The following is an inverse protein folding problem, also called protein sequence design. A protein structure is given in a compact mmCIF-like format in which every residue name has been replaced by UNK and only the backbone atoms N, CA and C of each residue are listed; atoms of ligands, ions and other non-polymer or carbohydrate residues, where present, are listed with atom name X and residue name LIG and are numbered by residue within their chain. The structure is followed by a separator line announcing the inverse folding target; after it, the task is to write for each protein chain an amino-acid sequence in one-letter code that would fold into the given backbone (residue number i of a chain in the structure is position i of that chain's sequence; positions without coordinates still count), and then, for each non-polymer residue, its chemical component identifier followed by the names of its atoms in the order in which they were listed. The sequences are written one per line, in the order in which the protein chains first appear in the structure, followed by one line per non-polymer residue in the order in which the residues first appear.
data_IF_776406151403
#
_entry.id   IF_776406151403
#
_cell.length_a   1.000
_cell.length_b   1.000
_cell.length_c   1.000
_cell.angle_alpha   90.00
_cell.angle_beta   90.00
_cell.angle_gamma   90.00
#
_symmetry.space_group_name_H-M   'P 1'
#
loop_
_entity.id
_entity.type
_entity.pdbx_description
1 polymer ?
#
# COMPACT_ATOMS: atom_id res chain seq x y z
N UNK A 1 18.49 -57.89 -93.14
CA UNK A 1 18.75 -56.39 -92.87
C UNK A 1 18.36 -55.53 -91.45
N UNK A 2 19.40 -54.89 -90.41
CA UNK A 2 18.75 -55.18 -89.67
C UNK A 2 18.51 -53.56 -89.51
N UNK A 3 17.07 -53.61 -89.11
CA UNK A 3 16.10 -52.47 -88.27
C UNK A 3 17.00 -52.23 -87.23
N UNK A 4 17.69 -50.80 -87.07
CA UNK A 4 17.86 -49.80 -85.98
C UNK A 4 16.88 -48.84 -85.34
N UNK A 5 16.58 -49.45 -84.40
CA UNK A 5 15.20 -48.71 -84.11
C UNK A 5 16.19 -47.43 -82.90
N UNK A 6 15.73 -45.88 -83.22
CA UNK A 6 16.00 -44.63 -83.07
C UNK A 6 15.17 -44.38 -81.66
N UNK A 7 15.53 -44.49 -80.07
CA UNK A 7 14.97 -43.71 -79.10
C UNK A 7 15.32 -42.65 -79.15
N UNK A 8 14.50 -41.58 -79.07
CA UNK A 8 14.51 -40.19 -78.85
C UNK A 8 14.15 -40.04 -77.59
N UNK A 9 15.25 -39.76 -76.28
CA UNK A 9 15.04 -39.38 -74.85
C UNK A 9 15.05 -37.62 -74.80
N UNK A 10 13.40 -37.26 -74.77
CA UNK A 10 13.57 -35.77 -74.86
C UNK A 10 13.45 -35.75 -73.51
N UNK A 11 14.66 -34.75 -72.87
CA UNK A 11 14.82 -34.53 -71.80
C UNK A 11 13.80 -33.15 -71.62
N UNK A 12 13.22 -33.04 -70.76
CA UNK A 12 12.75 -31.90 -70.02
C UNK A 12 12.59 -31.17 -69.38
N UNK A 13 13.55 -29.73 -69.58
CA UNK A 13 13.59 -28.79 -68.67
C UNK A 13 11.88 -28.52 -68.13
N UNK A 14 12.48 -29.03 -66.77
CA UNK A 14 11.12 -27.94 -65.40
C UNK A 14 11.69 -26.77 -65.22
N UNK A 15 11.34 -25.60 -65.28
CA UNK A 15 11.69 -24.30 -64.74
C UNK A 15 11.70 -24.89 -63.43
N UNK A 16 12.60 -24.69 -62.59
CA UNK A 16 12.65 -24.58 -61.24
C UNK A 16 12.38 -23.07 -60.59
N UNK A 17 11.31 -22.91 -59.73
CA UNK A 17 11.35 -21.34 -59.08
C UNK A 17 11.97 -21.48 -58.16
N UNK A 18 13.59 -20.88 -57.86
CA UNK A 18 14.31 -21.09 -56.26
C UNK A 18 13.32 -19.86 -56.16
N UNK A 19 13.02 -19.83 -54.97
CA UNK A 19 12.60 -18.71 -54.13
C UNK A 19 13.37 -19.27 -52.70
N UNK A 20 14.73 -18.33 -52.79
CA UNK A 20 15.73 -18.52 -51.65
C UNK A 20 15.61 -17.34 -50.71
N UNK A 21 15.25 -17.43 -50.02
CA UNK A 21 15.01 -16.51 -48.57
C UNK A 21 16.90 -16.34 -48.06
N UNK A 22 17.31 -15.17 -47.86
CA UNK A 22 18.62 -15.27 -47.33
C UNK A 22 18.48 -15.12 -46.08
N UNK A 23 19.33 -15.74 -45.10
CA UNK A 23 19.91 -15.56 -43.87
C UNK A 23 20.86 -14.54 -43.88
N UNK A 24 20.65 -13.36 -43.57
CA UNK A 24 22.30 -12.56 -43.22
C UNK A 24 22.67 -12.91 -41.70
N UNK A 25 23.68 -13.99 -41.89
CA UNK A 25 24.74 -14.31 -40.54
C UNK A 25 25.67 -15.26 -40.58
N UNK A 26 26.69 -15.19 -39.55
CA UNK A 26 27.90 -15.70 -39.97
C UNK A 26 27.94 -17.05 -39.67
N UNK A 27 27.05 -17.86 -39.52
CA UNK A 27 26.31 -19.38 -39.23
C UNK A 27 27.22 -20.25 -40.54
N UNK A 28 27.14 -21.27 -40.54
CA UNK A 28 27.64 -22.18 -41.45
C UNK A 28 26.64 -22.48 -42.27
N UNK A 29 26.84 -22.54 -43.50
CA UNK A 29 26.26 -22.54 -44.89
C UNK A 29 24.94 -22.94 -45.26
N UNK A 30 24.74 -23.83 -44.04
CA UNK A 30 23.28 -24.90 -44.06
C UNK A 30 22.93 -24.79 -43.39
N UNK A 31 22.34 -23.93 -42.61
CA UNK A 31 21.29 -23.03 -42.16
C UNK A 31 20.25 -23.32 -42.48
N UNK A 32 18.58 -23.29 -42.29
CA UNK A 32 17.43 -23.17 -43.03
C UNK A 32 16.52 -21.85 -42.53
N UNK A 33 16.15 -20.30 -43.21
CA UNK A 33 15.94 -19.85 -42.66
C UNK A 33 14.44 -19.81 -41.59
N UNK A 34 14.17 -19.13 -41.13
CA UNK A 34 12.61 -19.11 -40.53
C UNK A 34 11.72 -19.16 -41.97
N UNK A 35 10.85 -20.18 -41.83
CA UNK A 35 10.36 -19.93 -43.13
C UNK A 35 8.89 -18.52 -42.94
N UNK A 36 8.44 -18.25 -41.52
CA UNK A 36 7.57 -16.86 -41.79
C UNK A 36 8.26 -15.63 -41.80
N UNK A 37 9.89 -15.45 -42.02
CA UNK A 37 10.40 -14.21 -42.10
C UNK A 37 10.96 -14.05 -43.14
N UNK A 38 10.65 -12.55 -43.27
CA UNK A 38 11.43 -12.00 -44.87
C UNK A 38 12.69 -11.51 -45.03
N UNK A 39 13.00 -11.27 -43.17
CA UNK A 39 14.13 -10.93 -42.90
C UNK A 39 14.50 -11.67 -41.83
N UNK A 40 15.68 -12.44 -41.84
CA UNK A 40 16.42 -13.27 -40.39
C UNK A 40 17.73 -12.49 -40.56
N UNK A 41 17.97 -12.24 -39.09
CA UNK A 41 19.71 -11.76 -38.74
C UNK A 41 19.77 -13.00 -37.91
N UNK A 42 21.25 -12.91 -38.00
CA UNK A 42 21.56 -14.23 -36.56
C UNK A 42 22.90 -14.63 -36.55
N UNK A 43 23.45 -14.36 -35.45
CA UNK A 43 24.92 -14.34 -34.65
C UNK A 43 25.46 -15.73 -34.26
N UNK A 44 26.49 -16.12 -34.57
CA UNK A 44 26.62 -17.55 -33.98
C UNK A 44 26.85 -17.47 -32.43
N UNK A 45 27.67 -16.51 -32.12
CA UNK A 45 27.89 -15.99 -30.68
C UNK A 45 26.92 -15.17 -29.77
N UNK A 46 25.48 -14.65 -30.87
CA UNK A 46 24.87 -14.10 -29.75
C UNK A 46 25.19 -13.05 -29.54
N UNK A 47 26.04 -12.33 -30.41
CA UNK A 47 26.88 -10.73 -29.66
C UNK A 47 26.96 -9.95 -30.74
N UNK A 48 25.98 -10.19 -32.04
CA UNK A 48 25.48 -8.83 -32.62
C UNK A 48 24.17 -8.72 -32.79
N UNK A 49 23.70 -7.60 -33.42
CA UNK A 49 22.62 -6.93 -33.00
C UNK A 49 22.18 -5.80 -34.43
N UNK A 50 21.06 -5.59 -34.41
CA UNK A 50 20.29 -4.58 -35.53
C UNK A 50 20.58 -3.21 -35.35
N UNK A 51 21.15 -2.50 -35.92
CA UNK A 51 21.47 -1.07 -35.74
C UNK A 51 20.61 -0.54 -36.88
N UNK A 52 19.21 0.50 -35.88
CA UNK A 52 17.81 0.94 -36.88
C UNK A 52 18.95 2.24 -37.19
N UNK A 53 17.81 2.48 -38.48
CA UNK A 53 18.21 4.23 -38.82
C UNK A 53 18.26 4.91 -37.45
N UNK A 54 18.88 5.63 -37.44
CA UNK A 54 19.07 6.88 -36.10
C UNK A 54 18.08 8.29 -36.78
N UNK A 55 17.05 8.64 -36.14
CA UNK A 55 16.27 9.68 -36.74
C UNK A 55 16.05 10.54 -35.34
N UNK A 56 16.21 11.69 -35.80
CA UNK A 56 15.99 13.18 -34.76
C UNK A 56 14.25 13.22 -34.97
N UNK A 57 13.38 12.31 -33.75
CA UNK A 57 12.25 13.12 -34.19
C UNK A 57 12.21 14.10 -33.54
N UNK A 58 10.70 14.65 -33.94
CA UNK A 58 10.31 16.06 -33.35
C UNK A 58 9.26 15.77 -32.50
N UNK A 59 8.28 15.37 -32.48
CA UNK A 59 7.54 14.46 -31.46
C UNK A 59 6.23 13.79 -32.01
N UNK A 60 6.31 13.10 -30.95
CA UNK A 60 5.46 11.57 -31.03
C UNK A 60 4.41 11.40 -32.42
N UNK A 61 3.48 12.71 -32.58
CA UNK A 61 2.52 13.00 -33.78
C UNK A 61 3.00 13.47 -34.82
N UNK A 62 4.24 13.72 -34.93
CA UNK A 62 4.55 14.32 -36.26
C UNK A 62 5.60 13.30 -36.95
N UNK A 63 5.27 13.60 -38.25
CA UNK A 63 6.02 12.22 -39.15
C UNK A 63 7.50 12.37 -39.35
N UNK A 64 7.80 13.74 -39.25
CA UNK A 64 8.96 14.45 -39.69
C UNK A 64 10.28 14.02 -38.35
N UNK A 65 11.44 13.50 -39.26
CA UNK A 65 11.89 14.13 -40.99
C UNK A 65 11.05 12.96 -41.77
N UNK A 66 10.33 12.28 -41.70
CA UNK A 66 9.48 11.82 -43.15
C UNK A 66 8.54 12.43 -43.25
N UNK A 67 8.46 12.23 -44.61
CA UNK A 67 6.72 12.89 -44.87
C UNK A 67 5.61 12.10 -44.64
N UNK A 68 5.24 11.40 -44.08
CA UNK A 68 4.18 10.28 -43.42
C UNK A 68 4.21 10.15 -42.28
N UNK A 69 3.51 9.01 -41.74
CA UNK A 69 3.56 8.07 -40.92
C UNK A 69 3.34 6.82 -41.34
N UNK A 70 4.07 5.67 -41.21
CA UNK A 70 4.12 4.46 -42.17
C UNK A 70 4.08 3.61 -40.66
N UNK A 71 2.75 2.84 -40.76
CA UNK A 71 2.22 2.06 -40.02
C UNK A 71 3.48 0.86 -39.88
N UNK A 72 4.08 0.08 -38.81
CA UNK A 72 5.13 -0.46 -38.56
C UNK A 72 6.58 -0.25 -38.55
N UNK A 73 6.70 1.02 -39.45
CA UNK A 73 8.61 1.78 -39.16
C UNK A 73 8.74 1.54 -37.95
N UNK A 74 9.67 1.53 -38.01
CA UNK A 74 10.54 1.33 -36.47
C UNK A 74 12.57 2.13 -36.79
N UNK A 75 12.67 2.88 -35.50
CA UNK A 75 13.94 3.47 -35.60
C UNK A 75 14.47 3.60 -34.17
N UNK A 76 15.36 4.65 -34.68
CA UNK A 76 16.21 4.49 -33.29
C UNK A 76 16.20 6.25 -33.31
N UNK A 77 15.36 6.71 -32.28
CA UNK A 77 15.55 8.08 -31.56
C UNK A 77 16.28 8.61 -31.46
N UNK A 78 17.00 9.88 -31.33
CA UNK A 78 18.09 10.33 -30.80
C UNK A 78 18.04 11.68 -30.13
N UNK A 79 16.86 12.41 -30.44
CA UNK A 79 16.51 13.81 -29.82
C UNK A 79 15.64 13.07 -28.46
N UNK A 80 15.65 14.67 -27.41
CA UNK A 80 14.53 15.08 -26.68
C UNK A 80 13.85 16.02 -27.46
N UNK A 81 12.87 15.92 -27.97
CA UNK A 81 11.73 17.03 -28.21
C UNK A 81 10.32 17.09 -28.17
N UNK A 82 9.86 18.34 -28.24
CA UNK A 82 8.18 18.42 -28.45
C UNK A 82 7.84 18.33 -27.00
N UNK A 83 6.59 18.62 -26.72
CA UNK A 83 6.11 18.59 -25.39
C UNK A 83 5.05 17.39 -24.90
N UNK A 84 4.35 17.09 -23.50
CA UNK A 84 3.61 16.53 -23.13
C UNK A 84 2.26 16.96 -23.81
N UNK A 85 1.55 16.10 -24.59
CA UNK A 85 1.46 14.58 -23.94
C UNK A 85 2.65 13.68 -25.36
N UNK A 86 3.52 14.61 -26.55
CA UNK A 86 3.72 14.07 -27.28
C UNK A 86 5.34 13.98 -27.55
N UNK A 87 5.71 14.66 -26.33
CA UNK A 87 7.06 14.77 -26.40
C UNK A 87 8.10 13.21 -26.29
N UNK A 88 8.84 13.07 -27.20
CA UNK A 88 10.13 11.75 -27.65
C UNK A 88 11.22 12.12 -26.94
N UNK A 89 11.91 10.98 -26.62
CA UNK A 89 13.32 10.71 -25.98
C UNK A 89 13.71 9.70 -26.96
N UNK A 90 15.43 9.55 -26.42
CA UNK A 90 16.05 9.13 -27.32
C UNK A 90 15.39 7.37 -26.90
N UNK A 91 15.54 6.64 -27.65
CA UNK A 91 14.89 5.10 -27.76
C UNK A 91 14.34 4.18 -28.75
N UNK A 92 13.58 3.15 -28.84
CA UNK A 92 13.56 2.96 -29.88
C UNK A 92 11.96 2.90 -29.89
N UNK A 93 11.21 3.55 -31.37
CA UNK A 93 10.04 3.64 -31.74
C UNK A 93 9.76 3.02 -32.66
N UNK A 94 8.49 2.41 -32.74
CA UNK A 94 7.46 2.17 -34.19
C UNK A 94 6.34 3.10 -34.02
N UNK A 95 6.52 3.30 -35.67
CA UNK A 95 5.07 4.32 -36.06
C UNK A 95 4.02 3.26 -35.70
N UNK A 96 2.54 3.87 -35.45
CA UNK A 96 0.98 3.05 -35.68
C UNK A 96 0.68 3.39 -37.02
N UNK A 97 1.28 3.63 -37.53
CA UNK A 97 -0.09 4.96 -38.76
C UNK A 97 -0.12 6.21 -38.59
N UNK A 98 -0.33 6.43 -37.73
CA UNK A 98 -0.56 7.62 -36.77
C UNK A 98 0.45 9.03 -35.54
N UNK A 99 1.01 7.96 -34.85
CA UNK A 99 2.14 8.27 -34.71
C UNK A 99 3.00 7.68 -34.20
N UNK A 100 4.96 8.04 -33.58
CA UNK A 100 5.31 7.24 -32.91
C UNK A 100 5.22 6.73 -31.35
N UNK A 101 5.30 5.55 -31.44
CA UNK A 101 5.37 4.93 -30.27
C UNK A 101 6.65 4.33 -29.89
N UNK A 102 7.26 5.01 -28.43
CA UNK A 102 7.86 4.84 -27.23
C UNK A 102 8.12 3.27 -27.09
N UNK A 103 8.78 2.30 -27.52
CA UNK A 103 8.74 0.88 -27.58
C UNK A 103 10.00 0.84 -25.38
N UNK A 104 8.99 1.68 -24.59
CA UNK A 104 10.08 1.14 -23.61
C UNK A 104 9.16 -0.27 -22.67
N UNK A 105 9.85 -0.67 -22.22
CA UNK A 105 9.56 -1.82 -21.26
C UNK A 105 8.94 -0.93 -20.08
N UNK A 106 8.06 -0.59 -18.91
CA UNK A 106 8.05 -0.66 -17.88
C UNK A 106 8.43 -2.10 -16.74
N UNK A 107 9.84 -1.95 -17.02
CA UNK A 107 10.57 -2.81 -16.15
C UNK A 107 10.14 -2.86 -14.70
N UNK A 108 9.83 -3.53 -13.85
CA UNK A 108 9.88 -3.24 -11.83
C UNK A 108 11.44 -3.09 -12.00
N UNK A 109 11.53 -2.25 -10.78
CA UNK A 109 12.76 -1.64 -10.16
C UNK A 109 12.70 -2.71 -8.79
N UNK A 110 13.68 -2.78 -8.03
CA UNK A 110 14.33 -3.85 -7.26
C UNK A 110 13.59 -2.55 -5.83
N UNK A 111 12.37 -3.63 -5.17
CA UNK A 111 11.94 -2.65 -4.42
C UNK A 111 10.48 -2.33 -4.60
N UNK A 112 10.32 -2.08 -5.55
CA UNK A 112 8.81 -1.52 -6.37
C UNK A 112 8.06 -2.36 -5.36
N UNK A 113 6.67 -1.85 -5.12
CA UNK A 113 5.52 -2.73 -4.54
C UNK A 113 4.70 -2.35 -5.13
N UNK A 114 3.16 -3.14 -5.86
CA UNK A 114 2.41 -3.41 -5.92
C UNK A 114 1.17 -4.42 -5.72
N UNK A 115 0.21 -3.98 -6.15
CA UNK A 115 -1.23 -4.66 -5.55
C UNK A 115 -1.32 -5.73 -6.40
N UNK A 116 -2.20 -6.70 -6.62
CA UNK A 116 -2.20 -8.04 -7.55
C UNK A 116 -3.63 -8.85 -6.84
N UNK A 117 -4.53 -9.57 -7.59
CA UNK A 117 -5.26 -10.85 -7.14
C UNK A 117 -4.58 -11.63 -6.86
N UNK A 118 -3.38 -11.80 -7.26
CA UNK A 118 -2.31 -13.21 -7.13
C UNK A 118 -2.08 -13.44 -5.39
N UNK A 119 -2.21 -15.54 -5.27
CA UNK A 119 -2.21 -15.64 -3.93
C UNK A 119 -0.96 -15.93 -3.95
N UNK A 120 0.54 -16.04 -4.81
CA UNK A 120 1.33 -16.46 -5.41
C UNK A 120 2.78 -16.13 -5.43
N UNK A 121 4.17 -15.62 -5.17
CA UNK A 121 5.18 -15.36 -5.81
C UNK A 121 5.05 -15.66 -7.51
N UNK A 122 5.19 -14.24 -8.27
CA UNK A 122 5.55 -14.48 -9.57
C UNK A 122 6.80 -13.84 -10.40
N UNK A 123 7.21 -14.10 -11.43
CA UNK A 123 7.72 -13.11 -12.12
C UNK A 123 8.77 -11.92 -11.37
N UNK A 124 9.39 -12.61 -10.28
CA UNK A 124 10.24 -11.84 -9.22
C UNK A 124 9.49 -11.29 -8.24
N UNK A 125 8.29 -10.97 -8.25
CA UNK A 125 7.46 -10.25 -7.31
C UNK A 125 7.11 -11.24 -6.22
N UNK A 126 7.14 -10.78 -5.03
CA UNK A 126 7.36 -11.62 -3.68
C UNK A 126 6.05 -11.21 -2.17
N UNK A 127 5.48 -11.91 -2.52
CA UNK A 127 4.25 -11.44 -1.52
C UNK A 127 4.87 -11.03 -0.35
N UNK A 128 3.94 -9.98 0.11
CA UNK A 128 4.56 -9.02 1.32
C UNK A 128 3.53 -9.54 2.64
N UNK A 129 4.13 -11.01 3.13
CA UNK A 129 3.05 -11.98 3.97
C UNK A 129 3.49 -11.87 5.50
N UNK A 130 4.85 -11.10 5.27
CA UNK A 130 5.49 -11.66 6.85
C UNK A 130 6.45 -12.27 6.78
N UNK A 131 7.01 -13.44 5.86
CA UNK A 131 7.72 -14.58 5.86
C UNK A 131 9.27 -13.86 6.26
N UNK A 132 9.56 -15.22 6.68
CA UNK A 132 11.04 -14.75 6.40
C UNK A 132 12.00 -14.63 5.35
N UNK A 133 12.61 -13.78 5.37
CA UNK A 133 13.71 -13.44 4.21
C UNK A 133 15.04 -14.41 3.72
N UNK A 134 15.55 -15.75 4.37
CA UNK A 134 16.04 -16.89 4.32
C UNK A 134 15.20 -17.74 3.38
N UNK A 135 13.96 -18.09 3.74
CA UNK A 135 13.05 -18.64 2.45
C UNK A 135 13.10 -18.07 1.61
N UNK A 136 13.63 -17.17 0.78
CA UNK A 136 13.40 -16.40 -0.73
C UNK A 136 14.88 -17.01 -1.50
N UNK A 137 14.36 -17.57 -2.63
CA UNK A 137 15.57 -17.50 -3.34
C UNK A 137 16.86 -16.56 -2.89
N UNK A 138 18.33 -16.71 -3.72
CA UNK A 138 19.64 -16.57 -2.93
C UNK A 138 19.78 -14.74 -3.18
N UNK A 139 19.18 -14.70 -4.93
CA UNK A 139 19.36 -13.91 -5.33
C UNK A 139 18.04 -12.76 -4.57
N UNK A 140 17.32 -13.47 -4.27
CA UNK A 140 16.05 -12.41 -3.91
C UNK A 140 16.23 -12.13 -2.64
N UNK A 141 16.98 -12.82 -1.48
CA UNK A 141 17.12 -12.63 -0.09
C UNK A 141 18.26 -11.73 -0.33
N UNK A 142 19.14 -11.50 -1.07
CA UNK A 142 20.21 -10.26 -1.17
C UNK A 142 19.77 -8.88 -1.44
N UNK A 143 18.67 -8.64 -2.34
CA UNK A 143 17.91 -8.00 -2.84
C UNK A 143 17.34 -7.24 -1.95
N UNK A 144 16.43 -8.41 -1.16
CA UNK A 144 15.73 -8.13 0.37
C UNK A 144 16.24 -7.48 1.94
N UNK A 145 17.99 -8.05 1.89
CA UNK A 145 18.63 -7.45 2.13
C UNK A 145 19.10 -6.37 2.07
N UNK A 146 19.80 -5.90 1.50
CA UNK A 146 19.81 -4.76 0.55
C UNK A 146 19.19 -3.55 0.84
N UNK A 147 17.85 -3.90 0.94
CA UNK A 147 16.03 -2.81 0.74
C UNK A 147 16.72 -2.34 2.57
N UNK A 148 16.97 -3.60 3.06
CA UNK A 148 16.89 -3.40 5.04
C UNK A 148 16.04 -4.08 5.34
N UNK A 149 15.56 -5.16 4.94
CA UNK A 149 15.08 -6.50 5.74
C UNK A 149 15.46 -7.29 5.66
N UNK A 150 15.98 -7.25 7.42
CA UNK A 150 16.65 -8.31 8.14
C UNK A 150 16.13 -9.68 7.85
N UNK A 151 15.25 -9.67 8.43
CA UNK A 151 14.67 -10.96 8.56
C UNK A 151 13.71 -11.54 8.13
N UNK A 152 12.41 -10.67 8.02
CA UNK A 152 11.66 -11.08 7.65
C UNK A 152 11.06 -10.05 6.40
N UNK A 153 10.51 -10.41 5.41
CA UNK A 153 9.57 -9.45 4.40
C UNK A 153 8.29 -8.72 5.16
N UNK A 154 7.96 -7.28 5.20
CA UNK A 154 7.21 -6.86 5.98
C UNK A 154 5.93 -7.20 5.08
N UNK A 155 4.82 -7.42 5.99
CA UNK A 155 3.47 -8.34 6.36
C UNK A 155 2.74 -6.94 5.94
N UNK A 156 2.09 -7.11 4.63
CA UNK A 156 1.00 -5.98 4.48
C UNK A 156 -0.77 -6.16 4.15
N UNK A 157 -0.76 -7.51 5.14
CA UNK A 157 -2.22 -7.93 5.62
C UNK A 157 -3.05 -6.73 6.53
N UNK A 158 -4.17 -6.43 6.22
CA UNK A 158 -4.81 -5.41 6.95
C UNK A 158 -4.37 -3.89 7.23
N UNK A 159 -3.53 -3.71 5.89
CA UNK A 159 -2.56 -2.35 5.97
C UNK A 159 -3.12 -1.59 4.67
N UNK A 160 -2.74 -0.83 5.07
CA UNK A 160 -2.50 0.89 3.89
C UNK A 160 -1.06 0.93 3.84
N UNK A 161 -0.48 1.42 2.45
CA UNK A 161 1.03 2.05 2.38
C UNK A 161 0.84 3.08 3.10
N UNK A 162 2.22 3.64 3.57
CA UNK A 162 2.14 5.72 3.57
C UNK A 162 3.44 5.48 3.11
N UNK A 163 3.98 6.41 2.86
CA UNK A 163 5.29 7.01 3.11
C UNK A 163 5.88 6.98 4.45
N UNK A 164 6.84 6.38 4.47
CA UNK A 164 8.01 6.57 5.71
C UNK A 164 8.28 8.13 6.14
N UNK A 165 8.21 8.40 7.41
CA UNK A 165 9.25 9.48 7.83
C UNK A 165 10.63 9.46 7.71
N UNK A 166 11.71 10.35 8.37
CA UNK A 166 12.67 10.25 8.30
C UNK A 166 13.17 9.27 9.44
N UNK A 167 12.35 9.27 10.28
CA UNK A 167 13.00 8.60 11.66
C UNK A 167 12.02 6.97 11.95
N UNK A 168 11.27 6.37 10.84
CA UNK A 168 11.09 5.42 10.45
C UNK A 168 11.67 4.15 9.43
N UNK A 169 11.79 2.95 9.60
CA UNK A 169 12.43 2.37 8.88
C UNK A 169 11.91 1.49 8.17
N UNK A 170 11.39 1.46 7.07
CA UNK A 170 11.51 0.77 5.90
C UNK A 170 10.92 -0.43 6.17
N UNK A 171 9.71 -0.53 5.84
CA UNK A 171 8.52 -1.53 6.14
C UNK A 171 8.13 -2.11 7.48
N UNK A 172 8.72 -0.73 8.60
CA UNK A 172 7.92 -0.31 9.86
C UNK A 172 6.11 -0.72 9.87
N UNK A 173 5.81 -0.86 10.72
CA UNK A 173 4.10 -1.46 10.99
C UNK A 173 3.83 -0.54 12.26
N UNK A 174 2.77 0.09 11.97
CA UNK A 174 2.01 0.87 13.06
C UNK A 174 0.34 1.38 12.88
N UNK A 175 0.17 1.97 13.38
CA UNK A 175 -1.58 2.87 13.51
C UNK A 175 -2.40 1.16 14.53
N UNK A 176 -3.70 2.14 14.44
CA UNK A 176 -4.73 1.53 15.68
C UNK A 176 -5.46 1.26 14.36
N UNK A 177 -6.55 0.02 14.76
CA UNK A 177 -7.69 -0.45 14.24
C UNK A 177 -8.95 0.24 14.08
N UNK A 178 -8.88 1.13 15.38
CA UNK A 178 -10.28 1.56 15.92
C UNK A 178 -9.39 3.15 17.24
N UNK A 179 -9.84 4.21 17.24
CA UNK A 179 -9.79 5.18 17.81
C UNK A 179 -10.42 5.17 19.58
N UNK A 180 -10.17 4.60 20.26
CA UNK A 180 -10.59 5.20 21.79
C UNK A 180 -10.71 6.39 22.25
N UNK A 181 -12.00 7.15 22.37
CA UNK A 181 -11.78 8.03 22.98
C UNK A 181 -11.85 8.18 24.54
N UNK A 182 -11.02 8.99 24.91
CA UNK A 182 -10.37 9.14 26.44
C UNK A 182 -11.35 10.36 26.91
N UNK A 183 -11.31 10.47 27.99
CA UNK A 183 -12.05 11.93 28.79
C UNK A 183 -10.83 13.05 28.31
N UNK A 184 -9.52 13.02 28.40
CA UNK A 184 -8.75 14.25 27.63
C UNK A 184 -9.02 14.72 26.47
N UNK A 185 -9.92 13.81 25.74
CA UNK A 185 -9.54 13.97 24.24
C UNK A 185 -11.25 15.76 23.76
N UNK A 186 -12.28 14.95 25.02
CA UNK A 186 -13.32 16.03 24.78
C UNK A 186 -12.60 17.23 25.12
N UNK A 187 -13.47 18.16 24.23
CA UNK A 187 -13.59 20.00 24.90
C UNK A 187 -14.16 20.15 26.16
N UNK A 188 -13.43 21.39 26.97
CA UNK A 188 -14.01 21.50 27.84
C UNK A 188 -15.40 21.85 28.24
N UNK A 189 -16.37 21.18 28.99
CA UNK A 189 -16.90 21.83 29.33
C UNK A 189 -18.04 21.74 30.69
N UNK A 190 -18.68 22.84 31.17
CA UNK A 190 -18.67 23.26 32.32
C UNK A 190 -19.90 22.84 32.68
N UNK A 191 -20.31 22.01 33.75
CA UNK A 191 -21.52 21.55 34.67
C UNK A 191 -21.69 22.39 35.53
N UNK A 192 -22.74 23.34 35.84
CA UNK A 192 -23.59 24.31 36.36
C UNK A 192 -24.58 23.66 37.11
N UNK A 193 -24.17 23.19 38.84
CA UNK A 193 -25.44 23.49 39.42
C UNK A 193 -25.90 24.31 40.03
N UNK A 194 -27.21 24.42 40.19
CA UNK A 194 -27.84 25.34 41.50
C UNK A 194 -28.29 24.57 42.19
N UNK A 195 -27.51 24.48 43.53
CA UNK A 195 -28.07 24.01 44.81
C UNK A 195 -29.46 24.70 45.60
N UNK A 196 -30.74 24.01 45.50
CA UNK A 196 -31.78 24.89 45.34
C UNK A 196 -32.00 25.53 47.65
N UNK A 197 -31.70 24.16 48.08
CA UNK A 197 -31.07 24.86 49.91
C UNK A 197 -29.82 24.53 50.64
N UNK A 198 -29.07 25.25 51.27
CA UNK A 198 -28.30 24.97 52.22
C UNK A 198 -28.51 23.49 52.89
N UNK A 199 -28.38 22.67 52.88
CA UNK A 199 -27.76 21.05 53.64
C UNK A 199 -28.56 21.88 54.95
N UNK A 200 -28.80 22.52 55.91
CA UNK A 200 -29.68 22.56 56.93
C UNK A 200 -30.70 21.10 56.97
N UNK A 201 -29.91 20.47 58.02
CA UNK A 201 -30.65 19.23 59.09
C UNK A 201 -29.97 19.79 60.59
N UNK A 202 -31.43 19.04 61.26
CA UNK A 202 -31.34 18.67 62.58
C UNK A 202 -30.78 17.92 63.02
N UNK A 203 -30.23 17.27 64.03
CA UNK A 203 -30.54 16.64 64.73
C UNK A 203 -31.08 16.71 65.94
N UNK A 204 -32.07 15.52 66.05
CA UNK A 204 -32.52 15.69 67.58
C UNK A 204 -31.72 14.54 68.13
N UNK A 205 -31.63 14.67 69.49
CA UNK A 205 -31.10 13.92 70.57
C UNK A 205 -32.16 13.89 71.95
N UNK A 206 -32.23 12.43 72.69
CA UNK A 206 -33.19 12.90 73.91
C UNK A 206 -32.11 12.20 74.73
N UNK A 207 -31.96 13.41 75.24
CA UNK A 207 -32.08 14.02 76.90
C UNK A 207 -31.55 12.70 78.25
N UNK A 208 -33.15 12.27 77.99
CA UNK A 208 -33.50 11.35 79.01
C UNK A 208 -33.72 10.06 78.37
N UNK A 209 -32.51 9.09 79.30
CA UNK A 209 -33.40 8.05 78.56
C UNK A 209 -34.81 7.16 79.28
N UNK A 210 -35.67 6.88 78.37
CA UNK A 210 -36.88 6.95 78.85
C UNK A 210 -37.02 6.37 80.87
N UNK A 211 -37.97 7.17 81.43
CA UNK A 211 -37.87 6.40 82.84
C UNK A 211 -37.86 7.75 83.45
N UNK A 212 -39.24 7.37 84.84
CA UNK A 212 -38.91 8.16 85.96
C UNK A 212 -37.93 8.69 86.58
N UNK A 213 -37.05 9.91 86.58
CA UNK A 213 -35.76 10.10 87.03
C UNK A 213 -36.06 11.03 88.55
N UNK A 214 -36.32 9.95 89.65
CA UNK A 214 -35.51 10.75 91.17
C UNK A 214 -34.25 11.32 91.35
N UNK A 215 -34.69 12.46 91.41
CA UNK A 215 -33.66 13.64 91.89
C UNK A 215 -33.52 13.26 93.20
N UNK A 216 -32.41 12.96 94.08
CA UNK A 216 -32.14 12.74 95.64
C UNK A 216 -31.63 13.78 95.41
N UNK A 217 -32.29 15.47 96.21
CA UNK A 217 -31.56 16.25 96.22
C UNK A 217 -32.64 16.61 97.57
N UNK A 218 -32.09 17.42 98.81
CA UNK A 218 -32.48 17.76 99.78
C UNK A 218 -31.80 19.16 99.92
N UNK A 219 -32.75 19.88 99.71
CA UNK A 219 -32.49 21.43 99.96
C UNK A 219 -33.23 22.11 99.41
N UNK A 220 -34.08 24.01 99.85
CA UNK A 220 -34.95 24.19 99.42
C UNK A 220 -34.87 24.99 98.19
N UNK A 221 -33.83 25.09 97.60
CA UNK A 221 -33.41 25.74 96.04
C UNK A 221 -33.01 24.72 95.21
N UNK A 222 -34.33 23.66 94.42
CA UNK A 222 -34.14 23.02 93.66
C UNK A 222 -33.47 23.55 92.08
N UNK A 223 -32.50 23.39 91.89
CA UNK A 223 -31.94 23.55 90.63
C UNK A 223 -31.78 22.50 89.59
N UNK A 224 -32.73 22.13 89.34
CA UNK A 224 -33.15 20.90 88.22
C UNK A 224 -32.67 21.92 87.13
N UNK A 225 -31.98 21.34 86.31
CA UNK A 225 -31.69 22.09 85.02
C UNK A 225 -32.56 21.41 84.33
N UNK A 226 -33.74 21.95 84.15
CA UNK A 226 -35.07 21.91 83.32
C UNK A 226 -34.88 23.07 82.28
N UNK A 227 -33.81 22.13 81.32
CA UNK A 227 -34.24 22.89 80.30
C UNK A 227 -35.19 22.57 79.18
N UNK A 228 -36.23 22.86 79.44
CA UNK A 228 -37.75 22.23 79.04
C UNK A 228 -37.61 22.20 77.35
N UNK A 229 -36.43 23.11 76.66
CA UNK A 229 -36.13 22.95 75.19
C UNK A 229 -34.77 23.53 75.37
N UNK A 230 -33.72 23.24 74.84
CA UNK A 230 -32.73 24.02 74.06
C UNK A 230 -32.39 23.84 72.95
N UNK A 231 -32.55 24.87 72.37
CA UNK A 231 -32.19 24.82 70.61
C UNK A 231 -30.49 24.78 70.84
N UNK A 232 -30.03 23.86 71.20
CA UNK A 232 -28.54 23.44 71.15
C UNK A 232 -28.45 23.09 69.14
N UNK A 233 -28.18 24.23 68.97
CA UNK A 233 -27.81 23.64 67.09
C UNK A 233 -26.27 23.27 67.56
N UNK A 234 -25.91 21.88 66.90
CA UNK A 234 -24.89 21.07 66.67
C UNK A 234 -23.80 22.55 66.07
N UNK A 235 -22.55 22.77 66.55
CA UNK A 235 -22.05 23.26 65.58
C UNK A 235 -21.75 23.12 63.94
N UNK A 236 -21.18 23.81 62.82
CA UNK A 236 -20.96 23.46 61.88
C UNK A 236 -20.33 22.35 61.35
N UNK A 237 -19.77 21.36 62.27
CA UNK A 237 -18.60 21.07 61.75
C UNK A 237 -19.08 19.24 62.19
N UNK A 238 -20.15 19.04 61.50
CA UNK A 238 -20.35 17.49 61.54
C UNK A 238 -19.81 17.28 60.05
N UNK A 239 -18.06 16.93 59.74
CA UNK A 239 -17.43 17.19 58.57
C UNK A 239 -18.05 15.72 57.14
N UNK A 240 -18.73 16.26 56.61
CA UNK A 240 -19.22 15.21 55.29
C UNK A 240 -19.11 15.45 54.14
N UNK A 241 -18.55 14.87 53.48
CA UNK A 241 -18.58 15.44 51.29
C UNK A 241 -19.64 14.78 51.57
N UNK A 242 -20.71 15.39 50.35
CA UNK A 242 -21.06 15.11 49.43
C UNK A 242 -20.53 14.50 48.39
N UNK A 243 -20.25 13.72 47.41
CA UNK A 243 -19.92 13.15 46.60
C UNK A 243 -20.97 12.49 45.93
N UNK A 244 -20.86 13.19 44.45
CA UNK A 244 -22.00 12.84 43.53
C UNK A 244 -21.31 12.30 42.30
N UNK A 245 -21.40 11.20 41.70
CA UNK A 245 -20.95 11.42 40.37
C UNK A 245 -22.15 10.86 39.32
N UNK A 246 -21.75 11.28 38.26
CA UNK A 246 -22.43 11.23 37.09
C UNK A 246 -21.77 10.54 35.68
N UNK A 247 -22.16 9.28 35.86
CA UNK A 247 -21.47 8.75 34.61
C UNK A 247 -22.14 9.69 33.23
N UNK A 248 -20.92 9.39 32.45
CA UNK A 248 -21.06 10.08 31.32
C UNK A 248 -22.12 9.19 29.64
N UNK A 249 -22.01 8.22 30.72
CA UNK A 249 -23.02 7.02 29.58
C UNK A 249 -22.35 6.28 28.50
N UNK A 250 -21.07 6.78 28.56
CA UNK A 250 -19.98 6.18 27.49
C UNK A 250 -19.58 4.63 27.84
N UNK A 251 -19.61 3.95 27.24
CA UNK A 251 -19.14 2.69 27.79
C UNK A 251 -17.68 2.00 27.36
N UNK A 252 -16.68 3.42 26.69
CA UNK A 252 -15.54 2.90 25.99
C UNK A 252 -15.21 2.09 24.69
N UNK A 253 -16.47 2.09 23.80
CA UNK A 253 -16.16 1.03 22.52
C UNK A 253 -15.52 2.10 21.35
N UNK A 254 -14.56 1.37 20.85
CA UNK A 254 -14.07 1.91 20.20
C UNK A 254 -14.40 2.51 18.87
N UNK A 255 -14.53 3.58 18.29
CA UNK A 255 -15.00 4.25 17.16
C UNK A 255 -14.15 3.30 15.89
N UNK A 256 -15.13 2.61 15.24
CA UNK A 256 -14.17 1.89 14.14
C UNK A 256 -13.45 3.04 13.29
N UNK A 257 -12.01 3.04 12.73
CA UNK A 257 -11.59 3.51 11.70
C UNK A 257 -10.85 2.98 10.59
N UNK A 258 -11.67 2.56 9.94
CA UNK A 258 -11.73 1.97 8.57
C UNK A 258 -12.80 2.46 7.60
N UNK A 259 -12.23 3.52 6.43
CA UNK A 259 -13.27 3.83 5.22
C UNK A 259 -13.15 2.75 4.44
N UNK A 260 -14.21 2.88 4.09
CA UNK A 260 -14.45 1.93 2.58
C UNK A 260 -13.47 1.74 1.78
N UNK A 261 -12.95 -0.17 1.42
CA UNK A 261 -12.00 -0.67 1.08
C UNK A 261 -12.30 -1.34 0.02
N UNK A 262 -11.22 -1.80 -0.85
CA UNK A 262 -11.78 -3.24 -1.27
C UNK A 262 -9.61 -4.24 -1.21
N UNK A 263 -9.70 -5.31 -1.03
CA UNK A 263 -8.41 -5.70 -0.50
C UNK A 263 -7.80 -6.49 -1.48
N UNK A 264 -6.69 -6.60 -1.51
CA UNK A 264 -5.56 -6.63 -2.76
C UNK A 264 -4.57 -7.20 -2.09
N UNK A 265 -3.86 -8.40 -2.43
CA UNK A 265 -2.43 -8.91 -2.07
C UNK A 265 -1.13 -7.93 -2.41
N UNK A 266 -0.59 -7.71 -1.44
CA UNK A 266 0.84 -6.66 -1.66
C UNK A 266 1.80 -7.85 -2.12
N UNK A 267 2.66 -6.91 -3.34
CA UNK A 267 4.09 -7.77 -3.63
C UNK A 267 4.92 -6.57 -3.58
N UNK A 268 6.17 -7.37 -3.00
CA UNK A 268 7.44 -6.13 -3.46
C UNK A 268 8.22 -7.32 -4.80
N UNK A 269 8.68 -6.07 -5.72
CA UNK A 269 9.89 -6.39 -6.47
C UNK A 269 11.38 -7.14 -6.23
N UNK A 270 11.33 -8.41 -5.89
CA UNK A 270 12.83 -8.93 -6.01
C UNK A 270 13.39 -9.15 -6.66
N UNK A 271 13.82 -9.06 -8.22
CA UNK A 271 14.53 -9.71 -9.12
C UNK A 271 13.83 -10.88 -10.17
N UNK A 272 13.51 -11.07 -11.10
CA UNK A 272 13.42 -12.80 -11.59
C UNK A 272 14.76 -13.29 -11.70
N UNK A 273 14.77 -14.37 -11.45
CA UNK A 273 16.00 -15.27 -11.45
C UNK A 273 16.39 -15.44 -12.85
#
# INVERSE_FOLDING_TARGET
MKTTTLIVICLALLPMAGVSQVLISDFPPNSEPQTDAVLELRSLNKDKGLLLPKVALVAANNPSPMSAHVQGMTVYNTQVSGVFPNRVEPGLYYNDGTSWKHISTNAPTIGDIKSSALASDHDGWYLLNGRVVTALPVAAHAYAQGLGFASNLPNGANRFLKGKTDAEILGSSGGSAGIVIAQENFPEFMFTATLGEAGLHNHSYNDRASGTGMSAEGGAIQTVADNVSVADTTGISGDHSHSFSVNTGGNGTPIPFKPPYMASNLFIYLGSN
#
